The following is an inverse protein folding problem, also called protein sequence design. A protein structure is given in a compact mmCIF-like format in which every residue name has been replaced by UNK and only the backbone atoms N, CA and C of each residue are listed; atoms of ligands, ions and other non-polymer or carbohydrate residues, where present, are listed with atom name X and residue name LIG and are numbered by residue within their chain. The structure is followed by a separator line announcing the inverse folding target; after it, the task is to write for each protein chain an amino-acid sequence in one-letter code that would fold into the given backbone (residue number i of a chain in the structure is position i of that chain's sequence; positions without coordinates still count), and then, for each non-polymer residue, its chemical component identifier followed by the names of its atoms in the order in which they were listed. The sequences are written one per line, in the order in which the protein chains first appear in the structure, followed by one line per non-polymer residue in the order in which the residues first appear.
data_IF_758026251276
#
_entry.id   IF_758026251276
#
_cell.length_a   1.000
_cell.length_b   1.000
_cell.length_c   1.000
_cell.angle_alpha   90.00
_cell.angle_beta   90.00
_cell.angle_gamma   90.00
#
_symmetry.space_group_name_H-M   'P 1'
#
loop_
_entity.id
_entity.type
_entity.pdbx_description
1 polymer ?
#
# COMPACT_ATOMS: atom_id res chain seq x y z
N UNK A 1 -6.93 8.92 7.28
CA UNK A 1 -7.99 8.75 6.09
C UNK A 1 -8.00 7.57 5.73
N UNK A 2 -7.08 6.60 5.59
CA UNK A 2 -7.10 5.02 5.49
C UNK A 2 -7.79 3.98 6.45
N UNK A 3 -8.20 4.08 7.83
CA UNK A 3 -8.96 3.52 7.97
C UNK A 3 -10.64 3.15 7.63
N UNK A 4 -10.99 2.22 7.95
CA UNK A 4 -12.08 1.79 7.50
C UNK A 4 -13.17 2.45 7.99
N UNK A 5 -12.97 2.98 9.46
CA UNK A 5 -14.05 3.66 10.34
C UNK A 5 -14.14 4.88 9.67
N UNK A 6 -13.28 5.61 9.24
CA UNK A 6 -12.92 7.07 8.34
C UNK A 6 -13.85 6.68 7.18
N UNK A 7 -13.64 5.80 6.34
CA UNK A 7 -14.19 5.61 4.89
C UNK A 7 -15.07 5.42 5.08
N UNK A 8 -16.17 4.48 6.07
CA UNK A 8 -17.58 4.43 6.37
C UNK A 8 -18.08 6.06 6.70
N UNK A 9 -17.86 6.49 7.78
CA UNK A 9 -18.11 7.86 7.63
C UNK A 9 -18.24 8.57 6.34
N UNK A 10 -17.37 8.86 5.90
CA UNK A 10 -17.00 9.27 4.52
C UNK A 10 -18.10 9.11 3.41
N UNK A 11 -18.47 7.96 3.54
CA UNK A 11 -19.24 7.37 2.14
C UNK A 11 -20.79 7.65 3.13
N UNK A 12 -21.13 7.83 4.02
CA UNK A 12 -22.34 7.82 4.65
C UNK A 12 -22.34 9.41 4.30
N UNK A 13 -21.47 10.40 4.17
CA UNK A 13 -21.67 11.43 4.50
C UNK A 13 -22.41 11.97 2.94
N UNK A 14 -21.35 11.22 1.59
CA UNK A 14 -21.77 11.06 0.42
C UNK A 14 -23.36 10.56 -0.09
N UNK A 15 -23.81 9.27 0.81
CA UNK A 15 -24.94 8.86 0.41
C UNK A 15 -24.92 7.58 0.08
N UNK A 16 -23.60 7.06 0.41
CA UNK A 16 -23.20 5.55 0.37
C UNK A 16 -23.99 4.19 1.66
N UNK A 17 -24.61 3.19 1.40
CA UNK A 17 -24.84 2.58 2.49
C UNK A 17 -23.16 1.60 2.43
N UNK A 18 -22.46 2.06 3.00
CA UNK A 18 -20.93 1.15 3.05
C UNK A 18 -21.09 -0.23 4.67
N UNK A 19 -20.63 -0.68 3.96
CA UNK A 19 -20.65 -1.95 5.07
C UNK A 19 -19.55 -1.50 6.04
N UNK A 20 -20.35 -1.87 7.62
CA UNK A 20 -19.80 -1.68 9.31
C UNK A 20 -18.34 -1.89 8.85
N UNK A 21 -17.60 -0.77 8.88
CA UNK A 21 -16.41 -1.42 9.53
C UNK A 21 -15.82 -2.08 10.43
N UNK A 22 -16.85 -1.88 11.65
CA UNK A 22 -16.51 -3.43 12.45
C UNK A 22 -16.17 -4.46 12.06
N UNK A 23 -17.07 -5.38 11.46
CA UNK A 23 -17.20 -5.94 10.90
C UNK A 23 -16.50 -6.02 9.44
N UNK A 24 -16.07 -5.13 8.77
CA UNK A 24 -15.44 -5.41 7.75
C UNK A 24 -14.35 -6.17 7.32
N UNK A 25 -14.01 -6.49 6.25
CA UNK A 25 -13.21 -7.22 5.31
C UNK A 25 -12.10 -6.71 4.90
N UNK A 26 -11.05 -6.03 4.92
CA UNK A 26 -10.23 -5.15 4.48
C UNK A 26 -8.61 -5.87 3.84
N UNK A 27 -8.57 -5.18 2.78
CA UNK A 27 -7.70 -5.43 1.93
C UNK A 27 -6.42 -4.26 1.76
N UNK A 28 -5.29 -4.46 2.15
CA UNK A 28 -4.34 -3.20 2.01
C UNK A 28 -3.58 -3.77 1.10
N UNK A 29 -2.71 -2.98 0.11
CA UNK A 29 -2.34 -3.27 -1.25
C UNK A 29 -0.82 -2.88 -1.30
N UNK A 30 0.33 -3.08 -1.06
CA UNK A 30 1.69 -2.27 -0.62
C UNK A 30 1.60 -2.07 1.00
N UNK A 31 0.95 -3.08 1.48
CA UNK A 31 1.05 -3.05 3.14
C UNK A 31 2.05 -2.61 3.98
N UNK A 32 3.52 -2.63 3.03
CA UNK A 32 4.67 -2.82 4.33
C UNK A 32 4.65 -3.58 5.28
N UNK A 33 5.60 -3.33 6.61
CA UNK A 33 5.17 -4.01 7.82
C UNK A 33 3.96 -4.16 8.46
N UNK A 34 2.77 -3.87 7.79
CA UNK A 34 1.27 -4.13 8.61
C UNK A 34 0.82 -2.80 9.14
N UNK A 35 2.03 -1.69 9.21
CA UNK A 35 1.66 -0.64 10.45
C UNK A 35 -0.04 0.02 10.65
N UNK A 36 -0.67 0.22 9.26
CA UNK A 36 -2.02 0.48 9.13
C UNK A 36 -3.12 -0.47 9.53
N UNK A 37 -2.85 -1.64 8.83
CA UNK A 37 -4.13 -2.98 9.33
C UNK A 37 -3.72 -3.35 10.48
N UNK A 38 -2.68 -3.24 11.33
CA UNK A 38 -2.28 -4.14 12.33
C UNK A 38 -2.87 -3.15 13.46
N UNK A 39 -2.45 -2.04 13.85
CA UNK A 39 -3.35 -1.03 14.33
C UNK A 39 -4.88 -1.37 14.35
N UNK A 40 -5.45 -1.06 12.76
CA UNK A 40 -7.07 -1.44 12.76
C UNK A 40 -7.36 -2.40 13.16
N UNK A 41 -6.85 -3.62 13.26
CA UNK A 41 -6.99 -5.37 13.60
C UNK A 41 -7.16 -4.89 15.28
N UNK A 42 -6.22 -4.29 15.92
CA UNK A 42 -5.84 -4.15 17.20
C UNK A 42 -8.26 -3.46 17.90
N UNK A 43 -8.16 -2.58 17.07
CA UNK A 43 -9.41 -1.71 17.61
C UNK A 43 -10.96 -2.20 16.54
N UNK A 44 -10.51 -3.22 16.17
CA UNK A 44 -11.81 -3.84 14.94
C UNK A 44 -11.93 -5.18 15.40
N UNK A 45 -11.78 -5.66 16.30
CA UNK A 45 -11.50 -7.61 16.16
C UNK A 45 -12.44 -8.14 15.76
N UNK A 46 -13.46 -7.84 15.37
CA UNK A 46 -14.75 -8.63 14.58
C UNK A 46 -14.13 -8.57 13.20
N UNK A 47 -13.55 -7.79 12.81
CA UNK A 47 -13.35 -7.38 11.08
C UNK A 47 -11.97 -7.99 10.83
N UNK A 48 -11.82 -8.78 9.66
CA UNK A 48 -10.34 -9.05 9.16
C UNK A 48 -9.65 -8.23 8.21
N UNK A 49 -8.52 -8.57 8.29
CA UNK A 49 -7.39 -7.61 7.37
C UNK A 49 -6.45 -8.48 7.09
N UNK A 50 -5.97 -8.25 5.93
CA UNK A 50 -5.02 -8.86 4.87
C UNK A 50 -4.30 -7.78 3.83
N UNK A 51 -2.72 -8.30 4.32
CA UNK A 51 -2.10 -7.13 3.76
C UNK A 51 -0.85 -7.90 2.91
N UNK A 52 -1.43 -7.17 1.45
CA UNK A 52 -0.25 -7.77 0.40
C UNK A 52 1.29 -6.74 0.41
N UNK A 53 2.12 -7.44 0.83
CA UNK A 53 3.76 -6.97 0.31
C UNK A 53 4.37 -7.66 -0.45
N UNK A 54 5.28 -7.25 -1.53
CA UNK A 54 6.48 -7.74 -2.01
C UNK A 54 7.82 -8.03 -1.46
N UNK A 55 7.75 -7.22 -0.40
CA UNK A 55 9.15 -7.75 0.56
C UNK A 55 8.81 -8.48 1.57
N UNK A 56 9.57 -9.61 1.26
CA UNK A 56 9.77 -10.40 2.37
C UNK A 56 10.08 -10.37 3.77
N UNK A 57 11.00 -9.21 3.47
CA UNK A 57 11.87 -8.99 5.14
C UNK A 57 10.61 -7.69 5.92
N UNK A 58 9.78 -7.01 4.76
CA UNK A 58 8.84 -6.24 5.70
C UNK A 58 7.59 -7.66 6.31
N UNK A 59 7.43 -8.46 5.14
CA UNK A 59 6.13 -9.26 5.47
C UNK A 59 6.53 -9.91 6.89
N UNK A 60 8.24 -10.69 7.27
CA UNK A 60 8.08 -11.67 8.29
C UNK A 60 8.37 -10.71 9.62
N UNK A 61 8.81 -9.31 9.77
CA UNK A 61 8.69 -8.55 10.67
C UNK A 61 7.34 -7.98 10.98
N UNK A 62 6.63 -7.49 10.16
CA UNK A 62 4.93 -7.35 10.52
C UNK A 62 4.84 -8.57 10.81
N UNK A 63 4.70 -9.95 10.34
CA UNK A 63 4.34 -10.81 11.22
C UNK A 63 4.63 -11.12 12.52
N UNK A 64 5.75 -11.08 12.86
CA UNK A 64 6.20 -10.94 13.83
C UNK A 64 5.47 -10.06 15.00
N UNK A 65 5.45 -9.27 14.91
CA UNK A 65 4.58 -8.09 15.45
C UNK A 65 2.95 -8.65 15.74
N UNK A 66 2.39 -9.23 14.35
CA UNK A 66 1.01 -9.68 14.31
C UNK A 66 0.90 -10.81 15.89
N UNK A 67 1.99 -12.05 15.48
CA UNK A 67 1.99 -13.10 16.46
C UNK A 67 2.20 -12.01 18.15
N UNK A 68 3.29 -11.80 18.49
CA UNK A 68 3.79 -11.16 19.69
C UNK A 68 2.23 -10.05 20.10
N UNK A 69 1.60 -9.27 19.70
CA UNK A 69 0.19 -8.71 19.31
C UNK A 69 -0.47 -10.29 20.15
N UNK A 70 -0.45 -11.22 19.46
CA UNK A 70 -1.76 -11.98 19.41
C UNK A 70 -3.20 -12.38 18.62
N UNK A 71 -2.69 -11.01 17.50
CA UNK A 71 -3.78 -10.86 16.87
C UNK A 71 -4.03 -12.18 15.60
N UNK A 72 -5.56 -12.61 15.77
CA UNK A 72 -6.09 -13.42 14.74
C UNK A 72 -6.40 -13.34 14.00
N UNK A 73 -6.79 -11.54 13.20
CA UNK A 73 -7.84 -11.29 12.67
C UNK A 73 -6.97 -10.10 11.78
N UNK A 74 -5.89 -10.75 11.64
CA UNK A 74 -5.18 -9.90 10.33
C UNK A 74 -3.91 -10.36 10.03
N UNK A 75 -3.56 -10.91 8.84
CA UNK A 75 -2.30 -10.89 7.82
C UNK A 75 -1.53 -10.59 7.05
N UNK A 76 -0.30 -10.73 7.01
CA UNK A 76 0.51 -10.12 5.63
C UNK A 76 0.74 -11.10 4.76
N UNK A 77 0.97 -11.19 3.48
CA UNK A 77 1.14 -12.16 2.90
C UNK A 77 1.94 -11.13 1.85
N UNK A 78 3.20 -12.00 1.92
CA UNK A 78 4.31 -11.72 0.74
C UNK A 78 3.74 -12.17 -0.81
N UNK A 79 3.51 -11.27 -1.58
CA UNK A 79 3.38 -11.63 -2.92
C UNK A 79 3.11 -10.42 -3.74
N UNK A 80 3.30 -10.27 -4.73
CA UNK A 80 3.33 -9.51 -6.39
C UNK A 80 1.82 -9.48 -6.49
N UNK A 81 1.35 -8.21 -6.49
CA UNK A 81 -0.09 -7.74 -7.12
C UNK A 81 -0.28 -8.49 -8.62
N UNK A 82 0.36 -8.63 -9.25
CA UNK A 82 0.60 -9.33 -10.67
C UNK A 82 -0.24 -10.59 -10.33
N UNK A 83 0.42 -11.19 -9.19
CA UNK A 83 -0.17 -12.55 -8.97
C UNK A 83 -1.09 -12.95 -8.15
N UNK A 84 -2.03 -11.71 -8.13
CA UNK A 84 -3.54 -11.64 -6.82
C UNK A 84 -3.95 -12.63 -7.31
N UNK A 85 -4.85 -13.38 -6.24
CA UNK A 85 -5.34 -14.36 -6.65
C UNK A 85 -6.43 -14.19 -6.68
N UNK A 86 -7.75 -15.14 -7.45
CA UNK A 86 -8.92 -14.57 -7.90
C UNK A 86 -9.68 -15.18 -6.44
N UNK A 87 -9.03 -16.36 -5.71
CA UNK A 87 -9.87 -16.59 -4.59
C UNK A 87 -9.48 -16.06 -3.09
N UNK A 88 -9.63 -15.24 -3.45
CA UNK A 88 -9.51 -14.07 -2.09
C UNK A 88 -10.67 -13.72 -1.71
N UNK A 89 -11.77 -13.37 -3.14
CA UNK A 89 -12.59 -13.45 -2.85
C UNK A 89 -12.98 -12.13 -2.78
N UNK A 90 -14.11 -11.13 -2.13
CA UNK A 90 -14.45 -9.75 -2.25
C UNK A 90 -14.06 -9.47 -0.64
N UNK A 91 -13.63 -7.81 -0.48
CA UNK A 91 -13.57 -6.86 0.38
C UNK A 91 -14.58 -5.69 -0.01
N UNK A 92 -14.61 -5.21 1.71
CA UNK A 92 -15.45 -4.20 1.64
C UNK A 92 -14.59 -2.96 1.83
N UNK A 93 -13.98 -3.10 1.40
CA UNK A 93 -12.52 -2.14 1.66
C UNK A 93 -11.52 -2.74 1.24
N UNK A 94 -10.62 -1.46 -0.05
CA UNK A 94 -9.31 -1.74 -0.67
C UNK A 94 -8.93 -0.58 -0.01
N UNK A 95 -7.76 -0.54 -0.07
CA UNK A 95 -6.63 0.11 0.38
C UNK A 95 -5.07 0.06 -0.36
N UNK A 96 -5.29 1.04 -1.35
CA UNK A 96 -4.01 1.13 -1.87
C UNK A 96 -2.88 2.53 -1.47
N UNK A 97 -2.92 2.74 -0.20
CA UNK A 97 -1.73 4.32 0.20
C UNK A 97 -0.46 4.42 -0.02
N UNK A 98 -0.24 5.18 -0.57
CA UNK A 98 1.24 5.38 -0.99
C UNK A 98 2.15 3.95 -2.09
N UNK A 99 1.17 3.46 -2.64
CA UNK A 99 1.19 2.76 -3.54
C UNK A 99 1.53 2.97 -5.36
N UNK A 100 0.39 3.42 -5.81
CA UNK A 100 -0.06 3.61 -7.13
C UNK A 100 1.29 4.41 -7.70
N UNK A 101 1.65 5.75 -7.01
CA UNK A 101 2.57 6.67 -7.81
C UNK A 101 4.39 6.14 -8.31
N UNK A 102 4.35 4.76 -7.24
CA UNK A 102 5.32 3.99 -7.56
C UNK A 102 5.71 2.67 -8.36
N UNK A 103 4.67 1.87 -8.51
CA UNK A 103 4.65 1.19 -9.97
C UNK A 103 3.90 1.55 -10.74
N UNK A 104 4.68 0.55 -11.58
CA UNK A 104 4.55 0.51 -12.85
C UNK A 104 3.07 0.34 -13.61
N UNK A 105 2.73 1.07 -15.12
CA UNK A 105 1.43 1.05 -15.99
C UNK A 105 0.86 -0.20 -15.90
N UNK A 106 1.66 -1.18 -15.80
CA UNK A 106 0.93 -3.15 -16.07
C UNK A 106 0.31 -2.92 -14.77
N UNK A 107 0.81 -3.03 -13.38
CA UNK A 107 0.41 -3.15 -12.42
C UNK A 107 -0.22 -1.93 -11.89
N UNK A 108 -0.43 -0.81 -12.20
CA UNK A 108 -1.31 0.28 -12.44
C UNK A 108 -2.78 -0.21 -12.83
N UNK A 109 -2.79 -1.15 -14.00
CA UNK A 109 -3.91 -1.59 -14.79
C UNK A 109 -4.49 -3.05 -13.84
N UNK A 110 -3.40 -3.35 -13.05
CA UNK A 110 -3.36 -4.69 -12.04
C UNK A 110 -4.44 -4.39 -11.01
N UNK A 111 -4.13 -3.00 -10.45
CA UNK A 111 -4.60 -2.90 -9.34
C UNK A 111 -6.12 -2.34 -9.46
N UNK A 112 -6.47 -1.16 -10.51
CA UNK A 112 -7.85 -1.26 -11.06
C UNK A 112 -8.17 -2.48 -10.99
N UNK A 113 -7.65 -3.43 -12.11
CA UNK A 113 -9.04 -4.73 -12.29
C UNK A 113 -9.27 -5.35 -10.55
N UNK A 114 -7.82 -5.67 -9.73
CA UNK A 114 -7.95 -6.08 -8.40
C UNK A 114 -9.73 -5.23 -7.75
N UNK A 115 -9.14 -4.41 -8.04
CA UNK A 115 -10.23 -3.04 -6.69
C UNK A 115 -11.54 -3.26 -7.96
N UNK A 116 -11.82 -3.61 -9.15
CA UNK A 116 -13.23 -3.52 -9.97
C UNK A 116 -13.90 -5.17 -9.87
N UNK A 117 -13.01 -6.30 -9.31
CA UNK A 117 -13.04 -7.31 -9.25
C UNK A 117 -13.19 -7.88 -7.86
N UNK A 118 -12.94 -7.11 -6.83
CA UNK A 118 -12.54 -7.61 -5.55
C UNK A 118 -13.54 -6.94 -4.35
N UNK A 119 -14.09 -5.29 -4.89
CA UNK A 119 -14.91 -4.64 -4.34
C UNK A 119 -16.21 -5.24 -4.30
N UNK A 120 -16.98 -5.25 -2.65
CA UNK A 120 -17.89 -5.60 -2.23
C UNK A 120 -19.00 -4.50 -2.74
N UNK A 121 -20.02 -4.75 -2.97
CA UNK A 121 -21.47 -3.90 -3.16
C UNK A 121 -20.93 -3.02 -2.04
N UNK A 122 -21.58 -1.52 -2.54
CA UNK A 122 -20.88 -0.70 -1.79
C UNK A 122 -19.39 -0.36 -1.27
N UNK A 123 -18.46 -1.24 -1.30
CA UNK A 123 -17.33 -1.15 -0.64
C UNK A 123 -16.79 0.17 -1.15
N UNK A 124 -15.70 0.58 -0.59
CA UNK A 124 -14.84 1.61 -0.72
C UNK A 124 -13.65 1.54 -1.35
N UNK A 125 -13.10 1.50 -2.15
CA UNK A 125 -11.47 1.81 -2.62
C UNK A 125 -10.60 3.00 -2.34
N UNK A 126 -9.70 2.94 -1.52
CA UNK A 126 -8.80 4.07 -1.42
C UNK A 126 -7.52 3.96 -2.07
N UNK A 127 -7.67 5.05 -3.32
CA UNK A 127 -6.08 4.73 -3.93
C UNK A 127 -5.33 6.23 -3.51
N UNK A 128 -4.40 6.39 -2.91
CA UNK A 128 -3.46 7.65 -3.18
C UNK A 128 -2.86 7.91 -4.15
N UNK A 129 -2.31 8.92 -4.73
CA UNK A 129 -0.89 8.94 -5.31
C UNK A 129 -0.79 10.42 -5.53
N UNK A 130 1.06 10.73 -5.80
CA UNK A 130 1.28 12.06 -6.23
C UNK A 130 0.96 12.84 -7.33
N UNK A 131 0.72 14.08 -6.77
CA UNK A 131 0.11 14.83 -7.97
C UNK A 131 0.87 16.11 -8.06
N UNK A 132 1.10 17.09 -9.60
CA UNK A 132 1.34 18.06 -9.05
C UNK A 132 0.49 18.88 -9.13
N UNK A 133 1.12 20.25 -8.45
CA UNK A 133 2.41 20.67 -8.36
C UNK A 133 2.81 20.32 -7.20
N UNK A 134 2.29 19.56 -6.18
CA UNK A 134 3.12 19.79 -4.94
C UNK A 134 3.69 18.52 -4.90
N UNK A 135 4.11 17.17 -6.11
CA UNK A 135 5.40 16.97 -6.10
C UNK A 135 6.44 16.96 -6.24
N UNK A 136 6.27 18.12 -7.40
CA UNK A 136 7.13 18.53 -8.16
C UNK A 136 8.50 19.06 -7.75
N UNK A 137 8.94 19.18 -6.64
CA UNK A 137 10.03 19.19 -5.50
C UNK A 137 10.56 18.06 -5.28
N UNK A 138 10.00 17.16 -5.03
CA UNK A 138 10.63 15.54 -4.92
C UNK A 138 10.63 14.85 -6.09
N UNK A 139 9.78 15.55 -7.38
CA UNK A 139 10.45 14.77 -8.38
C UNK A 139 11.68 15.18 -9.22
N UNK A 140 11.94 16.67 -9.05
CA UNK A 140 13.69 16.99 -9.29
C UNK A 140 14.42 16.43 -8.51
N UNK A 141 14.26 15.98 -7.49
CA UNK A 141 15.42 14.93 -6.63
C UNK A 141 14.78 13.62 -7.09
N UNK A 142 14.42 12.87 -7.37
CA UNK A 142 14.76 11.98 -8.16
C UNK A 142 14.75 11.38 -9.12
N UNK A 143 14.42 12.33 -10.33
CA UNK A 143 15.41 12.72 -11.50
C UNK A 143 16.77 12.70 -11.17
N UNK A 144 17.46 13.69 -10.44
CA UNK A 144 19.01 13.55 -10.30
C UNK A 144 19.59 12.10 -9.67
N UNK A 145 18.62 11.54 -8.60
CA UNK A 145 19.15 10.24 -8.51
C UNK A 145 18.92 8.84 -9.85
N UNK A 146 17.63 9.25 -10.70
CA UNK A 146 17.91 8.43 -12.04
C UNK A 146 18.98 8.64 -12.55
N UNK A 147 19.53 9.72 -13.20
CA UNK A 147 20.62 10.51 -13.78
C UNK A 147 21.74 9.83 -12.81
N UNK A 148 21.81 9.77 -11.82
CA UNK A 148 23.11 9.29 -11.25
C UNK A 148 23.52 7.88 -11.76
N UNK A 149 22.34 7.25 -11.97
CA UNK A 149 22.27 5.86 -12.04
C UNK A 149 21.75 5.64 -13.65
N UNK A 150 22.73 6.72 -14.82
CA UNK A 150 22.45 6.30 -16.32
C UNK A 150 23.28 5.28 -16.67
N UNK A 151 23.11 4.73 -17.47
CA UNK A 151 24.58 3.49 -17.67
C UNK A 151 24.79 2.71 -17.18
N UNK A 152 24.15 2.70 -15.79
CA UNK A 152 25.22 1.96 -14.57
C UNK A 152 23.69 0.32 -14.69
N UNK A 153 24.02 -0.35 -15.66
CA UNK A 153 23.33 -1.71 -15.69
C UNK A 153 23.93 -2.72 -15.10
N UNK A 154 25.56 -2.98 -14.46
CA UNK A 154 25.66 -3.40 -13.65
C UNK A 154 26.06 -3.64 -12.45
N UNK A 155 25.25 -2.50 -11.37
CA UNK A 155 25.09 -2.10 -10.36
C UNK A 155 23.91 -3.00 -10.05
N UNK A 156 23.97 -3.87 -8.60
CA UNK A 156 22.53 -4.22 -8.07
C UNK A 156 21.91 -2.76 -7.46
N UNK A 157 20.71 -3.17 -7.16
CA UNK A 157 19.74 -2.20 -6.46
C UNK A 157 20.60 -1.61 -5.80
N UNK A 158 20.54 -1.98 -4.64
CA UNK A 158 21.34 -1.51 -3.23
C UNK A 158 22.59 -0.53 -3.89
N UNK A 159 23.39 -0.98 -4.63
CA UNK A 159 24.65 -0.07 -5.12
C UNK A 159 23.85 1.18 -5.94
N UNK A 160 22.46 0.54 -6.49
CA UNK A 160 21.56 2.08 -7.51
C UNK A 160 20.81 2.91 -6.29
N UNK A 161 20.65 2.14 -5.40
CA UNK A 161 20.15 3.00 -4.50
C UNK A 161 20.87 4.06 -3.14
N UNK A 162 22.07 3.42 -2.81
CA UNK A 162 23.07 4.16 -2.42
C UNK A 162 23.98 5.23 -3.13
N UNK A 163 24.31 5.28 -4.36
CA UNK A 163 24.51 5.65 -5.01
C UNK A 163 23.32 7.34 -5.47
N UNK A 164 22.55 6.98 -5.16
CA UNK A 164 21.39 8.49 -5.10
C UNK A 164 21.45 8.43 -4.06
N UNK A 165 21.05 8.35 -2.82
CA UNK A 165 21.22 8.73 -2.01
C UNK A 165 22.22 10.09 -1.87
N UNK A 166 23.32 9.23 -1.97
CA UNK A 166 25.02 10.15 -1.81
C UNK A 166 24.81 11.58 -3.50
N UNK A 167 23.89 11.81 -4.14
CA UNK A 167 23.58 12.37 -5.11
C UNK A 167 23.11 13.39 -4.19
N UNK A 168 21.50 12.94 -4.05
CA UNK A 168 20.53 13.49 -3.09
C UNK A 168 20.98 14.40 -1.75
N UNK A 169 22.10 13.33 -1.22
CA UNK A 169 22.87 14.71 0.00
C UNK A 169 23.59 15.81 -0.65
N UNK A 170 24.16 15.58 -1.54
CA UNK A 170 24.71 16.90 -2.36
C UNK A 170 23.77 18.26 -2.78
N UNK A 171 22.68 17.93 -3.22
CA UNK A 171 21.74 18.78 -3.20
C UNK A 171 21.00 19.49 -2.11
N UNK A 172 20.51 18.66 -0.92
CA UNK A 172 19.83 18.82 0.19
C UNK A 172 21.00 19.67 1.33
N UNK A 173 22.53 19.36 1.00
CA UNK A 173 23.26 20.58 1.83
C UNK A 173 23.80 21.76 1.26
N UNK A 174 22.83 22.81 0.62
CA UNK A 174 22.87 24.09 0.45
C UNK A 174 21.07 24.45 1.16
#
# INVERSE_FOLDING_TARGET
FTTPAYLEAYGALVGLNTPPAKTARVLELGATYGGNIISQAVYNPEATFVGIELSQDQVEKGNQIISDAKLDNVSLIQGNILNFEESMGTFDYIIAHGFCSWISDEMKDKLLNIISSHLADNGIAYVSYNTYPGWHTMEEVRQLMLFANRGQDKLTHKEKVLRGKTVGSLVGAQ
#
